data_IF_340763393482
#
_entry.id   IF_340763393482
#
_cell.length_a   1.000
_cell.length_b   1.000
_cell.length_c   1.000
_cell.angle_alpha   90.00
_cell.angle_beta   90.00
_cell.angle_gamma   90.00
#
_symmetry.space_group_name_H-M   'P 1'
#
loop_
_entity.id
_entity.type
_entity.pdbx_description
1 polymer ?
#
# COMPACT_ATOMS: atom_id res chain seq x y z
N UNK A 1 -14.87 -43.54 -15.21
CA UNK A 1 -13.88 -43.82 -13.96
C UNK A 1 -12.69 -43.36 -13.77
N UNK A 2 -12.58 -43.17 -12.38
CA UNK A 2 -11.21 -42.41 -11.60
C UNK A 2 -10.10 -43.42 -12.06
N UNK A 3 -9.86 -44.84 -12.35
CA UNK A 3 -9.40 -45.78 -12.38
C UNK A 3 -8.97 -45.82 -14.18
N UNK A 4 -9.69 -45.84 -14.71
CA UNK A 4 -9.32 -44.96 -16.13
C UNK A 4 -9.01 -43.89 -16.59
N UNK A 5 -8.86 -42.66 -16.29
CA UNK A 5 -8.29 -41.86 -16.19
C UNK A 5 -6.87 -41.72 -15.59
N UNK A 6 -6.63 -42.18 -14.34
CA UNK A 6 -5.25 -42.80 -13.65
C UNK A 6 -4.46 -43.11 -14.91
N UNK A 7 -4.94 -44.57 -15.61
CA UNK A 7 -4.36 -45.35 -16.24
C UNK A 7 -3.84 -44.03 -17.52
N UNK A 8 -4.65 -43.59 -18.29
CA UNK A 8 -4.47 -42.16 -18.97
C UNK A 8 -3.37 -41.15 -18.21
N UNK A 9 -3.68 -41.30 -17.24
CA UNK A 9 -2.96 -40.20 -16.98
C UNK A 9 -1.13 -40.69 -17.14
N UNK A 10 -1.12 -42.22 -16.15
CA UNK A 10 0.39 -43.00 -16.65
C UNK A 10 0.85 -42.98 -17.81
N UNK A 11 -0.09 -43.44 -18.53
CA UNK A 11 0.09 -43.42 -20.36
C UNK A 11 0.82 -42.10 -20.97
N UNK A 12 0.24 -40.84 -20.47
CA UNK A 12 0.64 -39.81 -21.01
C UNK A 12 1.69 -39.11 -20.40
N UNK A 13 2.02 -39.69 -19.23
CA UNK A 13 3.27 -39.32 -18.77
C UNK A 13 4.47 -39.90 -19.17
N UNK A 14 4.60 -41.61 -19.35
CA UNK A 14 5.48 -42.49 -19.62
C UNK A 14 5.92 -41.67 -21.41
N UNK A 15 4.82 -41.50 -22.13
CA UNK A 15 5.17 -41.03 -23.61
C UNK A 15 5.90 -39.55 -23.75
N UNK A 16 5.77 -38.64 -22.45
CA UNK A 16 6.03 -37.39 -22.12
C UNK A 16 7.49 -37.41 -21.52
N UNK A 17 8.58 -38.80 -21.33
CA UNK A 17 9.26 -38.92 -20.80
C UNK A 17 10.39 -39.49 -21.47
N UNK A 18 11.58 -38.28 -21.15
CA UNK A 18 12.34 -38.05 -21.94
C UNK A 18 13.64 -38.61 -21.44
N UNK A 19 13.41 -39.84 -20.43
CA UNK A 19 14.91 -40.73 -20.32
C UNK A 19 15.45 -39.74 -18.81
N UNK A 20 14.99 -38.67 -18.57
CA UNK A 20 15.97 -37.80 -17.51
C UNK A 20 15.41 -38.19 -15.85
N UNK A 21 14.39 -39.23 -15.72
CA UNK A 21 13.52 -39.24 -14.67
C UNK A 21 14.03 -40.75 -13.91
N UNK A 22 14.31 -40.41 -12.56
CA UNK A 22 14.93 -41.37 -11.61
C UNK A 22 13.99 -42.15 -11.03
N UNK A 23 12.33 -42.20 -11.02
CA UNK A 23 11.40 -43.22 -10.22
C UNK A 23 10.23 -43.10 -10.86
N UNK A 24 9.71 -44.28 -11.47
CA UNK A 24 8.15 -43.82 -11.93
C UNK A 24 7.34 -43.39 -10.41
N UNK A 25 7.07 -41.81 -10.46
CA UNK A 25 6.09 -41.23 -9.76
C UNK A 25 4.88 -41.48 -10.06
N UNK A 26 3.70 -42.46 -10.31
CA UNK A 26 2.87 -42.84 -11.36
C UNK A 26 1.61 -41.24 -10.49
N UNK A 27 1.47 -40.17 -11.03
CA UNK A 27 0.62 -39.02 -10.57
C UNK A 27 -0.85 -39.35 -10.63
N UNK A 28 -1.36 -39.48 -9.61
CA UNK A 28 -2.98 -39.86 -9.79
C UNK A 28 -3.30 -38.17 -10.03
N UNK A 29 -4.95 -38.53 -10.08
CA UNK A 29 -6.03 -37.23 -10.36
C UNK A 29 -5.80 -36.41 -9.45
N UNK A 30 -5.87 -37.10 -8.24
CA UNK A 30 -5.64 -36.29 -7.12
C UNK A 30 -4.71 -35.36 -6.94
N UNK A 31 -3.36 -35.89 -6.85
CA UNK A 31 -2.11 -35.28 -6.95
C UNK A 31 -2.48 -34.22 -8.13
N UNK A 32 -3.04 -34.45 -9.29
CA UNK A 32 -2.82 -33.32 -10.23
C UNK A 32 -4.05 -32.28 -10.18
N UNK A 33 -4.96 -32.46 -9.74
CA UNK A 33 -5.91 -31.38 -9.01
C UNK A 33 -5.27 -30.51 -7.35
N UNK A 34 -4.91 -31.08 -7.30
CA UNK A 34 -3.74 -30.74 -6.02
C UNK A 34 -2.86 -29.50 -6.59
N UNK A 35 -2.63 -29.94 -8.09
CA UNK A 35 -1.54 -28.87 -8.48
C UNK A 35 -1.94 -27.99 -9.13
N UNK A 36 -3.54 -28.26 -9.65
CA UNK A 36 -4.06 -27.23 -10.45
C UNK A 36 -4.65 -26.23 -9.52
N UNK A 37 -4.93 -27.16 -8.10
CA UNK A 37 -5.44 -26.33 -6.64
C UNK A 37 -4.72 -25.28 -6.77
N UNK A 38 -3.23 -25.85 -6.71
CA UNK A 38 -2.22 -24.92 -6.05
C UNK A 38 -1.85 -23.63 -6.73
N UNK A 39 -1.73 -23.90 -8.15
CA UNK A 39 -1.51 -22.91 -9.13
C UNK A 39 -2.50 -22.13 -9.13
N UNK A 40 -3.79 -22.37 -9.15
CA UNK A 40 -5.20 -21.54 -9.09
C UNK A 40 -5.41 -20.88 -7.89
N UNK A 41 -4.87 -20.65 -6.82
CA UNK A 41 -5.24 -20.11 -5.40
C UNK A 41 -3.26 -19.37 -5.52
N UNK A 42 -2.78 -19.99 -6.39
CA UNK A 42 -1.32 -19.12 -6.37
C UNK A 42 -1.81 -17.85 -7.57
N UNK A 43 -2.00 -17.88 -8.79
CA UNK A 43 -2.38 -16.79 -9.65
C UNK A 43 -3.56 -15.78 -9.32
N UNK A 44 -4.50 -16.59 -8.25
CA UNK A 44 -5.55 -16.08 -7.69
C UNK A 44 -5.24 -14.95 -6.54
N UNK A 45 -3.84 -14.62 -6.33
CA UNK A 45 -3.69 -14.28 -5.39
C UNK A 45 -3.96 -14.55 -4.24
N UNK A 46 -4.18 -16.05 -3.60
CA UNK A 46 -4.41 -16.57 -2.63
C UNK A 46 -5.69 -16.73 -2.00
N UNK A 47 -6.54 -16.18 -3.27
CA UNK A 47 -8.39 -16.18 -3.14
C UNK A 47 -8.71 -17.68 -2.83
N UNK A 48 -9.34 -17.87 -2.11
CA UNK A 48 -9.98 -19.10 -1.69
C UNK A 48 -11.52 -19.09 -2.45
N UNK A 49 -12.49 -18.11 -2.65
CA UNK A 49 -13.46 -18.36 -3.55
C UNK A 49 -13.47 -18.36 -5.12
N UNK A 50 -12.13 -17.85 -5.85
CA UNK A 50 -11.85 -17.94 -7.10
C UNK A 50 -11.42 -19.15 -7.14
N UNK A 51 -10.55 -19.99 -6.20
CA UNK A 51 -10.36 -21.38 -6.42
C UNK A 51 -11.45 -22.07 -6.43
N UNK A 52 -12.27 -21.87 -5.59
CA UNK A 52 -14.07 -22.63 -5.27
C UNK A 52 -15.06 -22.55 -6.53
N UNK A 53 -14.55 -21.55 -7.25
CA UNK A 53 -15.44 -21.62 -8.42
C UNK A 53 -14.69 -22.18 -9.55
N UNK A 54 -13.17 -21.87 -10.02
CA UNK A 54 -12.71 -22.81 -11.05
C UNK A 54 -12.66 -24.81 -10.33
N UNK A 55 -12.70 -25.15 -9.44
CA UNK A 55 -12.80 -26.48 -8.93
C UNK A 55 -13.96 -26.48 -8.54
N UNK A 56 -14.89 -26.44 -9.34
CA UNK A 56 -16.61 -26.16 -8.72
C UNK A 56 -16.75 -27.09 -7.71
N UNK A 57 -16.38 -26.26 -6.83
CA UNK A 57 -16.82 -26.89 -5.15
C UNK A 57 -18.46 -25.81 -4.70
N UNK A 58 -19.19 -26.50 -4.15
CA UNK A 58 -20.09 -26.11 -3.50
C UNK A 58 -20.02 -25.30 -2.14
N UNK A 59 -18.89 -25.27 -1.63
CA UNK A 59 -18.90 -24.64 -0.34
C UNK A 59 -17.38 -24.63 -0.04
N UNK A 60 -16.88 -23.28 0.61
CA UNK A 60 -15.73 -22.50 0.64
C UNK A 60 -14.71 -23.74 1.79
N UNK A 61 -15.87 -24.42 3.05
CA UNK A 61 -14.80 -25.69 3.74
C UNK A 61 -14.11 -26.03 2.70
N UNK A 62 -14.55 -26.90 1.95
CA UNK A 62 -13.66 -27.93 0.93
C UNK A 62 -12.96 -27.24 -0.31
N UNK A 63 -12.64 -25.94 -0.31
CA UNK A 63 -11.78 -25.43 -0.94
C UNK A 63 -10.55 -25.07 0.04
N UNK A 64 -10.79 -24.84 1.28
CA UNK A 64 -10.11 -24.44 2.28
C UNK A 64 -8.90 -25.73 2.18
N UNK A 65 -9.68 -27.07 2.47
CA UNK A 65 -8.78 -28.27 2.48
C UNK A 65 -7.65 -28.33 1.55
N UNK A 66 -8.31 -27.94 0.48
CA UNK A 66 -6.71 -27.69 -0.78
C UNK A 66 -5.87 -27.05 -0.60
N UNK A 67 -6.23 -25.72 0.31
CA UNK A 67 -5.36 -24.52 0.32
C UNK A 67 -4.82 -24.61 1.41
N UNK A 68 -4.69 -25.52 2.50
CA UNK A 68 -3.97 -26.25 3.56
C UNK A 68 -3.07 -27.44 2.92
N UNK A 69 -2.95 -27.88 2.01
CA UNK A 69 -1.55 -29.14 1.41
C UNK A 69 -0.32 -28.21 1.86
N UNK A 70 0.35 -29.57 1.96
CA UNK A 70 1.81 -29.15 1.90
C UNK A 70 2.37 -28.09 1.62
N UNK A 71 2.78 -28.26 -0.21
CA UNK A 71 3.11 -27.12 -0.98
C UNK A 71 2.43 -26.15 -1.11
N UNK A 72 1.29 -25.70 -0.63
CA UNK A 72 1.06 -24.10 -0.78
C UNK A 72 1.41 -23.53 0.69
N UNK A 73 0.93 -24.93 1.65
CA UNK A 73 1.26 -23.90 2.44
C UNK A 73 2.79 -23.16 3.23
N UNK A 74 3.39 -24.28 2.84
CA UNK A 74 5.06 -24.19 2.93
C UNK A 74 4.97 -22.67 2.23
N UNK A 75 4.66 -21.97 1.13
CA UNK A 75 5.25 -21.30 0.18
C UNK A 75 4.10 -20.12 0.72
N UNK A 76 3.05 -20.50 1.21
CA UNK A 76 2.09 -19.11 2.12
C UNK A 76 3.19 -19.24 3.91
N UNK A 77 3.82 -19.94 4.15
CA UNK A 77 4.44 -19.57 5.48
C UNK A 77 5.07 -19.36 5.50
N UNK A 78 5.91 -19.53 4.25
CA UNK A 78 7.68 -18.79 3.81
C UNK A 78 7.14 -17.29 4.09
N UNK A 79 6.63 -16.56 2.86
CA UNK A 79 6.01 -15.57 2.88
C UNK A 79 5.74 -14.51 4.28
N UNK A 80 4.62 -15.01 4.58
CA UNK A 80 4.16 -14.83 6.28
C UNK A 80 4.85 -14.44 6.81
N UNK A 81 6.43 -15.34 7.36
CA UNK A 81 6.97 -15.40 7.98
C UNK A 81 7.96 -14.21 7.32
N UNK A 82 8.40 -14.18 7.03
CA UNK A 82 9.21 -12.76 6.09
C UNK A 82 8.31 -11.47 6.40
N UNK A 83 7.41 -11.81 6.00
CA UNK A 83 6.36 -10.51 6.21
C UNK A 83 6.51 -9.85 7.62
N UNK A 84 6.26 -11.06 8.50
CA UNK A 84 6.05 -10.94 9.78
C UNK A 84 7.55 -10.13 10.27
N UNK A 85 8.29 -11.20 9.81
CA UNK A 85 9.99 -10.61 10.27
C UNK A 85 10.24 -9.61 9.97
N UNK A 86 9.78 -9.09 8.91
CA UNK A 86 10.44 -7.16 8.23
C UNK A 86 9.28 -6.31 9.52
N UNK A 87 8.37 -6.97 9.56
CA UNK A 87 7.31 -6.26 10.66
C UNK A 87 8.51 -5.79 11.91
N UNK A 88 8.48 -7.02 12.34
CA UNK A 88 9.02 -6.63 13.60
C UNK A 88 10.55 -6.17 13.46
N UNK A 89 11.36 -6.21 12.16
CA UNK A 89 12.34 -5.11 12.33
C UNK A 89 12.13 -4.29 11.90
N UNK A 90 10.91 -3.25 11.39
CA UNK A 90 10.52 -2.07 11.31
C UNK A 90 9.73 -1.71 12.20
N UNK A 91 9.21 -2.37 12.84
CA UNK A 91 9.07 -2.02 14.68
C UNK A 91 10.03 -1.74 15.83
N UNK A 92 11.29 -2.83 15.55
CA UNK A 92 12.35 -2.44 16.53
C UNK A 92 13.15 -1.32 15.74
N UNK A 93 13.33 -0.86 14.58
CA UNK A 93 14.12 -0.03 14.11
C UNK A 93 13.41 1.51 13.92
N UNK A 94 12.09 1.34 13.67
CA UNK A 94 11.56 2.65 13.86
C UNK A 94 10.36 2.99 14.38
N UNK A 95 9.84 1.73 15.32
CA UNK A 95 8.61 2.18 16.12
C UNK A 95 7.61 2.76 15.31
N UNK A 96 8.02 2.24 14.15
CA UNK A 96 6.12 2.28 12.98
C UNK A 96 6.27 1.47 11.84
N UNK A 97 4.93 1.18 12.04
CA UNK A 97 4.58 0.27 10.90
C UNK A 97 3.93 0.33 9.53
N UNK A 98 4.76 -0.11 8.34
CA UNK A 98 3.84 0.50 7.51
C UNK A 98 2.65 -0.46 6.55
N UNK A 99 1.18 -0.09 6.78
CA UNK A 99 0.32 -1.09 6.41
C UNK A 99 0.31 -1.61 4.67
N UNK A 100 0.56 -0.35 3.73
CA UNK A 100 0.69 -0.23 2.62
C UNK A 100 1.80 -0.96 2.22
N UNK A 101 2.89 -0.90 2.60
CA UNK A 101 4.22 -1.50 2.33
C UNK A 101 3.97 -3.13 3.05
N UNK A 102 4.16 -3.19 3.61
CA UNK A 102 3.11 -4.97 4.42
C UNK A 102 1.97 -5.28 3.49
N UNK A 103 1.09 -4.49 3.06
CA UNK A 103 0.34 -4.94 2.01
C UNK A 103 0.60 -5.19 0.73
N UNK A 104 1.59 -4.39 0.22
CA UNK A 104 2.44 -4.92 -1.37
C UNK A 104 3.07 -6.06 -1.15
N UNK A 105 3.97 -6.21 0.02
CA UNK A 105 4.66 -7.10 0.17
C UNK A 105 3.76 -8.94 0.13
N UNK A 106 2.63 -8.89 0.83
CA UNK A 106 1.85 -9.96 1.08
C UNK A 106 1.16 -10.11 -0.25
N UNK A 107 0.74 -9.06 -1.00
CA UNK A 107 0.41 -9.01 -2.37
C UNK A 107 1.20 -10.12 -3.17
N UNK A 108 2.47 -10.09 -2.65
CA UNK A 108 3.00 -10.37 -4.19
C UNK A 108 3.04 -9.55 -5.43
N UNK A 109 2.91 -8.42 -5.06
CA UNK A 109 2.91 -7.63 -6.39
C UNK A 109 4.12 -7.27 -6.79
N UNK A 110 4.74 -7.16 -7.82
CA UNK A 110 5.68 -7.12 -8.59
C UNK A 110 6.14 -5.67 -8.93
N UNK A 111 6.71 -5.48 -7.26
CA UNK A 111 6.46 -3.60 -6.35
C UNK A 111 8.21 -3.80 -7.16
N UNK A 112 8.86 -3.16 -7.81
CA UNK A 112 10.55 -3.28 -8.67
C UNK A 112 10.91 -3.03 -7.13
N UNK A 113 12.17 -3.08 -7.09
CA UNK A 113 13.05 -2.70 -5.78
C UNK A 113 13.03 -1.44 -6.00
N UNK A 114 13.18 -0.64 -7.25
CA UNK A 114 13.10 1.12 -7.40
C UNK A 114 12.06 1.38 -6.66
N UNK A 115 10.69 1.09 -6.49
CA UNK A 115 9.52 1.06 -6.33
C UNK A 115 9.62 1.03 -5.05
N UNK A 116 10.43 0.08 -4.27
CA UNK A 116 10.59 -0.42 -2.36
C UNK A 116 11.89 0.33 -1.84
N UNK A 117 12.61 1.34 -2.89
CA UNK A 117 13.61 2.74 -2.73
C UNK A 117 12.76 3.23 -2.57
N UNK A 118 11.86 3.91 -3.43
CA UNK A 118 11.28 5.43 -3.58
C UNK A 118 10.40 5.42 -2.20
N UNK A 119 9.22 4.51 -1.69
CA UNK A 119 8.93 3.70 -0.40
C UNK A 119 9.92 4.63 0.45
N UNK A 120 11.25 3.79 0.73
CA UNK A 120 11.78 3.79 1.61
C UNK A 120 12.53 5.45 1.89
N UNK A 121 12.81 6.22 0.58
CA UNK A 121 13.53 7.38 0.98
C UNK A 121 12.29 8.14 0.60
N UNK A 122 10.86 8.18 0.45
CA UNK A 122 9.62 8.78 0.99
C UNK A 122 9.63 8.71 2.57
N UNK A 123 9.92 8.08 3.51
CA UNK A 123 9.85 7.83 4.34
C UNK A 123 10.83 8.57 5.45
N UNK A 124 12.11 8.58 4.32
CA UNK A 124 13.25 9.32 5.34
C UNK A 124 12.75 10.93 5.22
N UNK A 125 12.00 11.47 4.20
CA UNK A 125 12.18 12.30 3.52
C UNK A 125 11.04 13.17 4.06
N UNK A 126 9.96 13.33 5.64
CA UNK A 126 9.07 13.81 6.20
C UNK A 126 8.78 15.72 5.83
N UNK A 127 7.64 15.65 5.29
CA UNK A 127 7.62 17.08 4.39
C UNK A 127 6.51 17.96 6.10
N UNK A 128 6.06 18.90 5.53
CA UNK A 128 5.56 19.82 6.29
C UNK A 128 4.35 18.90 6.99
N UNK A 129 3.19 18.58 5.86
CA UNK A 129 1.96 17.79 6.34
C UNK A 129 2.00 16.54 6.42
N UNK A 130 3.09 16.10 6.61
CA UNK A 130 3.27 15.02 7.74
C UNK A 130 3.84 13.38 6.44
N UNK A 131 3.24 13.54 5.09
CA UNK A 131 3.60 12.83 3.58
C UNK A 131 5.10 12.43 3.73
N UNK A 132 5.67 11.85 2.96
CA UNK A 132 6.76 11.60 2.54
C UNK A 132 7.20 11.72 1.24
N UNK A 133 8.46 12.36 1.04
CA UNK A 133 8.26 12.44 -0.16
C UNK A 133 9.60 12.05 -0.97
N UNK A 134 9.47 11.04 -2.41
CA UNK A 134 10.65 10.19 -2.71
C UNK A 134 11.94 11.14 -2.94
N UNK A 135 11.72 11.90 -3.81
CA UNK A 135 12.67 12.70 -3.93
C UNK A 135 12.22 14.30 -3.73
N UNK A 136 12.84 14.88 -3.02
CA UNK A 136 12.85 16.69 -2.16
C UNK A 136 13.84 17.61 -3.63
N UNK A 137 14.50 16.87 -4.03
CA UNK A 137 15.74 17.71 -4.83
C UNK A 137 15.04 17.75 -6.26
N UNK A 138 14.44 16.88 -6.66
CA UNK A 138 14.24 16.95 -8.11
C UNK A 138 12.34 17.02 -7.94
N UNK A 139 12.01 17.98 -7.71
CA UNK A 139 10.37 18.05 -7.45
C UNK A 139 9.44 17.92 -9.27
N UNK A 140 8.61 17.59 -9.51
CA UNK A 140 8.47 17.65 -11.05
C UNK A 140 7.98 19.64 -11.41
N UNK A 141 8.11 19.43 -12.75
CA UNK A 141 8.08 21.43 -12.95
C UNK A 141 6.40 21.71 -12.60
N UNK A 142 5.22 20.74 -12.74
CA UNK A 142 4.19 21.15 -12.09
C UNK A 142 4.10 21.63 -11.22
N UNK A 143 5.23 21.40 -9.87
CA UNK A 143 4.57 21.38 -8.38
C UNK A 143 5.77 22.29 -7.98
N UNK A 144 6.75 22.26 -8.87
CA UNK A 144 8.01 23.46 -7.99
C UNK A 144 8.50 24.43 -9.50
N UNK A 145 7.82 25.03 -10.61
CA UNK A 145 8.41 25.09 -11.48
C UNK A 145 10.04 26.37 -11.60
N UNK A 146 10.06 26.75 -10.20
CA UNK A 146 11.26 27.50 -9.90
C UNK A 146 12.22 26.97 -9.53
N UNK A 147 12.36 25.50 -9.06
CA UNK A 147 13.13 24.49 -9.07
C UNK A 147 14.20 23.92 -9.85
N UNK A 148 15.59 24.45 -9.55
CA UNK A 148 16.42 23.87 -10.68
C UNK A 148 16.94 22.62 -11.12
N UNK A 149 16.89 21.51 -10.15
CA UNK A 149 16.87 20.17 -9.99
C UNK A 149 18.41 19.67 -10.23
N UNK A 150 18.89 20.16 -9.63
CA UNK A 150 20.06 20.29 -9.02
C UNK A 150 20.74 19.25 -8.50
N UNK A 151 19.72 18.64 -7.19
CA UNK A 151 20.23 17.40 -6.57
C UNK A 151 20.54 18.19 -5.56
N UNK A 152 20.10 19.38 -5.64
CA UNK A 152 21.23 20.30 -3.78
C UNK A 152 20.05 21.00 -3.16
N UNK A 153 19.03 21.68 -4.63
CA UNK A 153 17.80 22.81 -3.95
C UNK A 153 16.72 22.11 -3.76
N UNK A 154 15.98 21.88 -2.04
CA UNK A 154 14.98 21.99 -1.94
C UNK A 154 13.75 22.03 -2.69
N UNK A 155 12.66 21.13 -2.87
CA UNK A 155 11.13 21.84 -3.03
C UNK A 155 10.75 22.68 -1.99
N UNK A 156 10.23 23.58 -2.33
CA UNK A 156 9.73 24.93 -1.88
C UNK A 156 8.43 24.64 -1.32
N UNK A 157 7.77 23.68 -2.20
CA UNK A 157 5.81 23.46 -1.96
C UNK A 157 6.04 22.34 -1.36
N UNK A 158 6.80 21.67 -0.08
CA UNK A 158 6.46 20.77 0.49
C UNK A 158 5.33 20.95 1.85
N UNK A 159 4.99 22.07 1.64
CA UNK A 159 3.90 22.26 2.77
C UNK A 159 2.36 21.93 1.90
N UNK A 160 2.07 21.39 0.53
CA UNK A 160 1.79 21.15 -0.43
C UNK A 160 1.39 19.96 -0.84
N UNK A 161 2.74 18.93 -0.53
CA UNK A 161 2.77 17.72 -1.08
C UNK A 161 1.40 16.90 -0.72
N UNK A 162 0.93 16.12 0.28
CA UNK A 162 -0.58 16.20 0.18
C UNK A 162 -1.64 16.45 -0.38
N UNK A 163 -1.64 17.88 -0.94
CA UNK A 163 -2.89 18.45 -1.45
C UNK A 163 -2.20 18.45 -2.97
N UNK A 164 -1.42 18.89 -3.32
CA UNK A 164 -0.93 19.35 -5.03
C UNK A 164 -1.37 17.78 -5.78
N UNK A 165 -0.92 16.69 -5.63
CA UNK A 165 -1.26 15.38 -6.54
C UNK A 165 0.32 15.08 -7.02
N UNK A 166 1.45 15.87 -5.95
CA UNK A 166 3.01 15.21 -6.41
C UNK A 166 2.86 14.08 -6.19
N UNK A 167 4.04 13.57 -7.77
CA UNK A 167 4.02 12.36 -8.29
C UNK A 167 5.11 11.60 -7.03
N UNK A 168 6.14 12.59 -6.46
CA UNK A 168 7.04 11.96 -5.38
C UNK A 168 6.26 11.94 -4.10
N UNK A 169 4.95 12.60 -3.75
CA UNK A 169 4.24 12.41 -2.37
C UNK A 169 4.08 10.68 -2.05
N UNK A 170 3.64 10.63 -0.66
CA UNK A 170 3.40 9.54 -0.34
C UNK A 170 2.79 9.48 0.83
N UNK A 171 1.96 9.10 1.11
CA UNK A 171 1.02 9.55 2.31
C UNK A 171 0.92 8.13 2.95
N UNK A 172 1.50 7.91 4.39
CA UNK A 172 1.28 7.19 5.31
C UNK A 172 0.54 7.01 6.10
N UNK A 173 0.50 5.59 6.76
CA UNK A 173 -0.49 5.87 8.01
C UNK A 173 -0.69 6.50 9.08
N UNK A 174 1.51 6.40 9.84
CA UNK A 174 1.24 8.21 10.54
C UNK A 174 1.32 8.69 10.18
N UNK A 175 1.13 9.72 8.65
CA UNK A 175 0.57 11.17 8.38
C UNK A 175 -0.13 11.77 8.66
N UNK A 176 -1.46 10.74 9.50
CA UNK A 176 -2.71 11.17 9.48
C UNK A 176 -2.71 12.32 11.04
N UNK A 177 -1.99 12.14 11.74
CA UNK A 177 -2.20 13.64 12.67
C UNK A 177 -1.42 14.43 12.51
N UNK A 178 -0.69 14.55 11.09
CA UNK A 178 -0.52 16.03 10.93
C UNK A 178 -1.16 16.45 9.42
N UNK A 179 -1.75 15.38 8.94
CA UNK A 179 -2.39 16.07 7.66
C UNK A 179 -3.83 16.75 8.21
N UNK A 180 -4.14 15.98 9.46
CA UNK A 180 -5.46 16.89 10.54
C UNK A 180 -5.06 17.79 10.53
N UNK A 181 -3.50 17.77 11.25
CA UNK A 181 -3.02 19.45 11.40
C UNK A 181 -3.76 20.03 10.41
N UNK A 182 -2.90 20.04 9.50
CA UNK A 182 -2.67 21.03 8.40
C UNK A 182 -4.24 21.44 7.72
N UNK A 183 -5.14 20.18 7.75
CA UNK A 183 -6.69 20.73 7.95
C UNK A 183 -7.14 21.99 9.47
N UNK A 184 -6.92 21.54 10.04
CA UNK A 184 -7.70 22.50 11.43
C UNK A 184 -6.58 24.02 11.15
N UNK A 185 -5.49 24.01 10.92
CA UNK A 185 -4.40 25.07 10.21
C UNK A 185 -5.52 25.69 8.86
N UNK A 186 -5.83 24.91 7.98
CA UNK A 186 -6.06 25.75 6.97
C UNK A 186 -7.97 26.40 6.97
N UNK A 187 -8.69 25.41 8.12
CA UNK A 187 -9.83 26.32 8.46
C UNK A 187 -9.58 27.44 9.65
N UNK A 188 -8.87 27.75 10.75
CA UNK A 188 -8.44 28.30 11.13
C UNK A 188 -8.14 29.62 10.21
N UNK A 189 -7.39 29.79 9.46
CA UNK A 189 -6.96 30.15 8.19
C UNK A 189 -7.96 31.08 7.47
N UNK A 190 -9.29 30.13 6.82
CA UNK A 190 -10.25 30.66 6.06
C UNK A 190 -11.24 31.51 7.15
N UNK A 191 -11.37 31.06 8.22
CA UNK A 191 -12.17 32.04 9.70
C UNK A 191 -11.57 33.10 10.02
N UNK A 192 -10.03 33.54 9.51
CA UNK A 192 -9.45 34.53 10.01
C UNK A 192 -9.60 36.05 8.83
N UNK A 193 -8.94 34.81 7.69
CA UNK A 193 -9.19 35.67 6.56
C UNK A 193 -10.51 36.32 5.83
N UNK A 194 -11.55 35.32 6.06
CA UNK A 194 -12.71 35.42 5.54
C UNK A 194 -13.07 34.60 4.45
N UNK A 195 -14.22 33.94 3.65
CA UNK A 195 -14.61 32.78 3.03
C UNK A 195 -13.84 32.86 1.89
N UNK A 196 -14.46 34.36 1.65
CA UNK A 196 -14.37 35.55 0.04
C UNK A 196 -13.01 34.77 -0.52
N UNK A 197 -12.11 35.77 0.60
CA UNK A 197 -10.46 35.75 0.20
C UNK A 197 -9.87 34.11 0.36
N UNK A 198 -10.39 33.49 1.09
CA UNK A 198 -9.59 31.77 0.97
C UNK A 198 -10.22 31.21 -0.21
N UNK A 199 -11.49 31.52 -0.47
CA UNK A 199 -11.98 30.35 -1.49
C UNK A 199 -11.41 30.93 -3.07
N UNK A 200 -10.95 32.24 -3.02
CA UNK A 200 -10.15 32.96 -4.35
C UNK A 200 -8.94 32.37 -4.30
N UNK A 201 -8.20 31.72 -3.35
CA UNK A 201 -7.00 31.13 -3.18
C UNK A 201 -6.65 29.29 -3.61
N UNK A 202 -5.53 29.57 -3.83
CA UNK A 202 -5.00 27.63 -3.74
C UNK A 202 -5.72 27.21 -2.19
N UNK A 203 -5.35 27.98 -0.99
CA UNK A 203 -5.65 27.32 -0.03
C UNK A 203 -6.95 26.66 -0.17
N UNK A 204 -7.73 27.05 -0.29
CA UNK A 204 -9.16 26.10 -0.84
C UNK A 204 -8.81 25.13 -1.40
N UNK A 205 -8.70 25.05 -2.62
CA UNK A 205 -8.38 23.51 -3.41
C UNK A 205 -7.57 22.63 -2.66
N UNK A 206 -6.29 23.01 -1.49
CA UNK A 206 -5.72 22.23 -0.81
C UNK A 206 -6.47 21.20 0.17
N UNK A 207 -7.42 22.38 1.10
CA UNK A 207 -8.46 21.89 2.10
C UNK A 207 -9.53 20.82 1.69
N UNK A 208 -9.52 21.13 0.13
CA UNK A 208 -10.50 20.15 -0.19
C UNK A 208 -9.90 18.58 -0.51
N UNK A 209 -9.12 18.73 -0.85
CA UNK A 209 -8.22 17.24 -1.44
C UNK A 209 -7.58 16.74 -0.18
N UNK A 210 -7.49 17.57 0.81
CA UNK A 210 -6.46 17.26 2.04
C UNK A 210 -8.00 17.07 2.86
N UNK A 211 -9.34 17.04 2.90
CA UNK A 211 -10.28 16.25 3.37
C UNK A 211 -10.96 15.13 2.73
N UNK A 212 -10.67 14.92 1.33
CA UNK A 212 -10.42 13.64 0.76
C UNK A 212 -9.49 12.60 1.08
N UNK A 213 -8.57 13.24 1.25
CA UNK A 213 -7.29 12.23 1.74
C UNK A 213 -7.10 11.92 3.28
N UNK A 214 -8.26 12.46 3.93
CA UNK A 214 -7.99 12.07 4.89
C UNK A 214 -9.45 11.00 5.67
N UNK A 215 -10.05 10.70 4.29
CA UNK A 215 -11.44 9.51 4.29
C UNK A 215 -10.98 8.40 3.99
N UNK A 216 -9.66 8.30 3.74
CA UNK A 216 -9.15 6.87 3.77
C UNK A 216 -8.69 6.21 5.62
N UNK A 217 -8.89 7.27 6.61
CA UNK A 217 -8.89 6.40 8.13
C UNK A 217 -10.03 6.35 8.61
N UNK A 218 -10.35 6.11 9.63
CA UNK A 218 -11.32 5.79 10.77
C UNK A 218 -11.97 6.99 10.94
N UNK A 219 -13.24 7.67 10.12
CA UNK A 219 -14.04 9.12 10.86
C UNK A 219 -13.40 9.30 12.28
N UNK A 220 -13.63 8.08 13.55
CA UNK A 220 -13.38 8.66 14.63
C UNK A 220 -11.74 8.84 15.30
N UNK A 221 -10.61 8.50 14.32
CA UNK A 221 -9.75 9.04 14.67
C UNK A 221 -9.32 10.51 13.58
N UNK A 222 -10.14 10.34 12.80
CA UNK A 222 -9.90 11.90 11.56
C UNK A 222 -10.20 13.31 12.39
N UNK A 223 -11.49 12.65 13.36
CA UNK A 223 -12.67 13.44 13.83
C UNK A 223 -11.59 13.99 15.20
N UNK A 224 -10.89 12.78 15.75
CA UNK A 224 -10.29 13.20 17.06
C UNK A 224 -8.86 14.01 16.56
N UNK A 225 -8.59 14.06 15.68
CA UNK A 225 -7.12 14.22 15.09
C UNK A 225 -7.45 15.88 14.33
N UNK A 226 -8.33 16.58 13.78
CA UNK A 226 -8.47 17.38 13.84
C UNK A 226 -9.73 18.30 15.26
N UNK A 227 -10.08 18.13 15.99
CA UNK A 227 -10.88 18.64 17.17
C UNK A 227 -9.20 18.55 17.81
N UNK A 228 -8.29 17.94 18.12
CA UNK A 228 -7.19 18.16 18.86
C UNK A 228 -6.50 19.25 18.78
N UNK A 229 -6.34 19.73 16.99
CA UNK A 229 -5.32 20.50 16.32
C UNK A 229 -6.38 21.60 16.74
N UNK A 230 -7.73 21.96 16.50
CA UNK A 230 -8.48 22.99 16.48
C UNK A 230 -8.32 23.61 17.78
N UNK A 231 -8.32 22.26 19.01
CA UNK A 231 -7.94 23.36 20.16
C UNK A 231 -7.06 23.57 21.01
N UNK A 232 -5.83 23.03 19.84
CA UNK A 232 -4.83 23.57 20.08
C UNK A 232 -4.21 24.92 19.72
N UNK A 233 -4.92 25.52 18.40
CA UNK A 233 -4.81 26.61 17.56
C UNK A 233 -6.31 28.07 18.56
N UNK A 234 -6.86 27.49 19.24
CA UNK A 234 -7.83 27.97 19.88
C UNK A 234 -6.94 28.59 20.88
N UNK A 235 -6.39 27.67 21.55
CA UNK A 235 -5.51 28.03 22.87
C UNK A 235 -4.56 29.04 22.49
N UNK A 236 -4.15 28.76 21.57
CA UNK A 236 -2.98 29.58 20.86
C UNK A 236 -1.43 28.98 21.66
N UNK A 237 -1.55 27.15 21.50
CA UNK A 237 -0.55 26.61 21.99
C UNK A 237 0.21 26.52 20.40
N UNK A 238 -0.96 26.36 19.35
CA UNK A 238 -0.27 26.40 17.34
C UNK A 238 -0.66 27.47 16.82
N UNK A 239 0.23 27.93 16.35
CA UNK A 239 0.06 29.24 15.55
C UNK A 239 -0.24 28.50 13.80
N UNK A 240 -1.23 28.55 13.17
CA UNK A 240 -1.08 28.24 11.86
C UNK A 240 -0.13 28.85 10.97
N UNK A 241 0.31 28.39 10.32
CA UNK A 241 1.17 28.82 9.59
C UNK A 241 0.57 29.11 7.90
N UNK A 242 0.56 30.19 7.62
CA UNK A 242 -0.26 30.56 6.23
C UNK A 242 1.13 30.94 5.30
N UNK A 243 1.56 30.21 4.47
CA UNK A 243 1.58 30.40 3.50
C UNK A 243 1.37 31.53 2.36
N UNK A 244 2.00 32.63 2.41
CA UNK A 244 1.23 33.35 1.87
C UNK A 244 1.72 33.46 -0.13
N UNK A 245 0.47 32.39 -0.93
CA UNK A 245 0.94 31.99 -1.81
C UNK A 245 2.06 33.54 -2.99
N UNK A 246 2.84 32.15 -3.15
CA UNK A 246 3.86 32.62 -4.08
C UNK A 246 2.82 32.42 -5.38
N UNK A 247 2.30 33.61 -5.74
CA UNK A 247 1.93 33.44 -7.44
C UNK A 247 2.69 33.40 -8.86
#
# INVERSE_FOLDING_TARGET
TTRTANNWLASLIEQLDDGTRTASETMSIGQFRDVAAAAIFKDSQYSNWVMMVLLGHKNLMTTRHYGYRRSSFEESFSLVSEVIDDLFSQLRVNRVFDVALTRAKLAKLDVSEAEIEKLNQARRHKTYDGSGCADPYSPPAVIDPGNPRDGCTLCVQQHRCASSGCPNCFVFTDSLDFICRRVAELEAVRTSVGMVRFDAGSDASDLARLRLTVLQWPADAVKFAIDKWAARIASGEHMPIYFAGQH
#
